data_IF_961792088387
#
_entry.id   IF_961792088387
#
_cell.length_a   1.000
_cell.length_b   1.000
_cell.length_c   1.000
_cell.angle_alpha   90.00
_cell.angle_beta   90.00
_cell.angle_gamma   90.00
#
_symmetry.space_group_name_H-M   'P 1'
#
loop_
_entity.id
_entity.type
_entity.pdbx_description
1 polymer ?
#
# COMPACT_ATOMS: atom_id res chain seq x y z
N UNK A 1 47.06 41.49 -42.29
CA UNK A 1 46.29 41.01 -41.46
C UNK A 1 45.23 40.04 -41.48
N UNK A 2 45.48 38.56 -41.31
CA UNK A 2 44.38 37.50 -41.29
C UNK A 2 43.80 37.22 -39.86
N UNK A 3 42.56 37.61 -39.65
CA UNK A 3 41.70 37.43 -38.44
C UNK A 3 40.94 35.79 -38.26
N UNK A 4 42.19 34.99 -38.01
CA UNK A 4 41.23 33.80 -37.51
C UNK A 4 40.30 33.81 -36.78
N UNK A 5 39.19 32.87 -36.86
CA UNK A 5 37.86 32.88 -36.19
C UNK A 5 38.20 31.58 -35.67
N UNK A 6 38.32 31.41 -34.50
CA UNK A 6 38.33 30.35 -33.53
C UNK A 6 36.42 29.68 -33.39
N UNK A 7 36.25 28.72 -33.94
CA UNK A 7 34.81 28.38 -33.48
C UNK A 7 35.03 27.23 -32.17
N UNK A 8 34.37 27.30 -31.12
CA UNK A 8 34.22 27.37 -29.81
C UNK A 8 32.99 25.69 -29.89
N UNK A 9 32.91 24.64 -30.58
CA UNK A 9 32.29 23.48 -30.32
C UNK A 9 32.10 22.88 -28.92
N UNK A 10 30.60 23.97 -28.79
CA UNK A 10 30.53 23.15 -27.40
C UNK A 10 29.57 21.75 -27.34
N UNK A 11 30.31 20.86 -26.95
CA UNK A 11 29.76 19.84 -26.78
C UNK A 11 29.20 19.20 -25.56
N UNK A 12 27.40 19.70 -25.80
CA UNK A 12 26.47 19.22 -24.38
C UNK A 12 26.20 17.45 -24.52
N UNK A 13 26.96 17.37 -23.33
CA UNK A 13 26.77 15.92 -22.92
C UNK A 13 25.38 15.64 -22.16
N UNK A 14 24.42 15.10 -23.08
CA UNK A 14 22.97 14.96 -22.30
C UNK A 14 23.33 13.69 -21.46
N UNK A 15 23.22 13.83 -20.34
CA UNK A 15 23.14 13.16 -19.20
C UNK A 15 21.84 12.51 -19.49
N UNK A 16 21.70 11.03 -19.45
CA UNK A 16 20.54 10.43 -19.72
C UNK A 16 20.18 10.16 -17.98
N UNK A 17 19.62 10.49 -17.19
CA UNK A 17 18.84 10.18 -16.25
C UNK A 17 18.37 8.73 -16.36
N UNK A 18 18.76 7.74 -15.23
CA UNK A 18 18.05 6.13 -15.58
C UNK A 18 16.68 6.54 -15.09
N UNK A 19 15.73 5.87 -16.43
CA UNK A 19 14.27 5.67 -16.44
C UNK A 19 14.15 4.94 -15.44
N UNK A 20 14.08 4.80 -14.14
CA UNK A 20 13.56 3.68 -12.89
C UNK A 20 12.01 3.36 -13.66
N UNK A 21 12.03 2.06 -13.85
CA UNK A 21 10.98 1.45 -14.54
C UNK A 21 10.13 0.84 -12.98
N UNK A 22 8.99 2.07 -12.60
CA UNK A 22 8.72 1.72 -11.68
C UNK A 22 7.17 0.28 -11.81
N UNK A 23 7.20 -0.45 -10.58
CA UNK A 23 6.18 -1.63 -11.39
C UNK A 23 4.71 -0.83 -11.27
N UNK A 24 4.00 -1.19 -12.24
CA UNK A 24 2.16 -0.84 -11.95
C UNK A 24 1.79 -0.80 -10.47
N UNK A 25 0.87 -0.17 -10.64
CA UNK A 25 0.06 0.29 -9.00
C UNK A 25 -0.81 -1.16 -8.67
N UNK A 26 -0.46 -1.38 -7.77
CA UNK A 26 -1.50 -2.61 -6.93
C UNK A 26 -2.56 -1.97 -6.42
N UNK A 27 -3.33 -1.03 -6.63
CA UNK A 27 -4.24 -0.26 -5.65
C UNK A 27 -5.14 -1.09 -4.54
N UNK A 28 -5.00 -2.11 -4.51
CA UNK A 28 -5.91 -2.78 -3.32
C UNK A 28 -5.84 -4.57 -3.78
N UNK A 29 -7.04 -4.84 -2.84
CA UNK A 29 -7.00 -6.51 -3.35
C UNK A 29 -7.50 -6.85 -4.78
N UNK A 30 -6.75 -7.75 -4.94
CA UNK A 30 -6.79 -7.64 -6.63
C UNK A 30 -6.67 -7.48 -7.58
N UNK A 31 -5.67 -6.01 -6.97
CA UNK A 31 -5.03 -5.36 -8.06
C UNK A 31 -6.33 -4.45 -8.95
N UNK A 32 -6.14 -3.48 -9.84
CA UNK A 32 -6.82 -2.46 -10.06
C UNK A 32 -7.98 -2.58 -10.70
N UNK A 33 -7.95 -3.97 -11.43
CA UNK A 33 -9.39 -4.53 -12.18
C UNK A 33 -9.89 -5.42 -11.20
N UNK A 34 -9.54 -5.61 -9.99
CA UNK A 34 -9.73 -6.86 -9.13
C UNK A 34 -9.98 -8.39 -9.57
N UNK A 35 -8.85 -8.61 -10.74
CA UNK A 35 -8.55 -9.80 -11.29
C UNK A 35 -7.65 -10.68 -10.96
N UNK A 36 -7.00 -10.34 -10.15
CA UNK A 36 -5.15 -11.12 -9.64
C UNK A 36 -4.44 -10.90 -10.84
N UNK A 37 -4.89 -10.43 -11.67
CA UNK A 37 -4.19 -10.22 -13.32
C UNK A 37 -3.28 -8.95 -13.38
N UNK A 38 -1.64 -8.88 -13.37
CA UNK A 38 -0.83 -7.74 -13.90
C UNK A 38 -0.91 -7.67 -15.07
N UNK A 39 -0.61 -6.07 -15.49
CA UNK A 39 -0.81 -6.20 -16.52
C UNK A 39 1.14 -5.76 -17.21
N UNK A 40 1.70 -6.61 -16.25
CA UNK A 40 3.14 -6.04 -16.61
C UNK A 40 3.48 -7.07 -17.57
N UNK A 41 4.39 -6.79 -18.37
CA UNK A 41 5.27 -7.44 -19.16
C UNK A 41 6.61 -7.45 -18.90
N UNK A 42 7.30 -8.62 -19.78
CA UNK A 42 9.15 -8.89 -19.56
C UNK A 42 9.35 -9.35 -18.45
N UNK A 43 8.78 -9.55 -17.45
CA UNK A 43 8.49 -10.22 -16.13
C UNK A 43 9.72 -11.76 -16.36
N UNK A 44 10.83 -11.87 -15.85
CA UNK A 44 11.72 -12.88 -15.37
C UNK A 44 11.02 -14.16 -15.88
N UNK A 45 11.58 -14.91 -16.29
CA UNK A 45 10.80 -16.33 -16.29
C UNK A 45 11.78 -17.49 -15.23
N UNK A 46 12.01 -17.18 -14.97
CA UNK A 46 13.30 -18.00 -13.50
C UNK A 46 13.92 -17.39 -12.95
N UNK A 47 14.35 -17.59 -11.63
CA UNK A 47 15.61 -16.40 -10.44
C UNK A 47 16.78 -17.50 -11.36
N UNK A 48 17.87 -16.63 -10.86
CA UNK A 48 19.52 -16.99 -11.00
C UNK A 48 19.01 -17.89 -9.50
N UNK A 49 20.63 -18.79 -9.78
CA UNK A 49 20.47 -20.15 -8.40
C UNK A 49 20.98 -18.71 -7.01
N UNK A 50 20.16 -19.40 -6.10
CA UNK A 50 19.63 -18.36 -5.15
C UNK A 50 18.49 -17.45 -4.67
N UNK A 51 17.66 -17.77 -5.85
CA UNK A 51 16.46 -16.81 -5.73
C UNK A 51 16.94 -14.86 -5.98
N UNK A 52 15.78 -14.12 -5.64
CA UNK A 52 16.09 -12.39 -5.95
C UNK A 52 16.98 -12.58 -4.77
N UNK A 53 17.48 -11.04 -4.83
CA UNK A 53 18.09 -10.59 -4.06
C UNK A 53 17.01 -9.78 -2.49
N UNK A 54 17.61 -10.26 -1.69
CA UNK A 54 16.78 -9.22 -0.89
C UNK A 54 17.27 -7.48 -0.28
N UNK A 55 16.37 -7.03 -0.82
CA UNK A 55 16.62 -5.55 -0.89
C UNK A 55 16.75 -4.79 0.91
N UNK A 56 15.38 -5.02 1.47
CA UNK A 56 15.13 -4.89 2.81
C UNK A 56 14.13 -5.88 3.63
N UNK A 57 14.23 -5.67 4.79
CA UNK A 57 12.83 -6.39 5.48
C UNK A 57 12.39 -5.36 6.62
N UNK A 58 11.61 -5.16 7.17
CA UNK A 58 10.12 -4.56 7.83
C UNK A 58 10.02 -5.42 8.69
N UNK A 59 10.04 -4.99 10.20
CA UNK A 59 10.10 -6.01 11.44
C UNK A 59 8.93 -5.70 11.86
N UNK A 60 8.44 -4.63 11.85
CA UNK A 60 7.38 -3.56 12.92
C UNK A 60 6.13 -3.98 12.06
N UNK A 61 5.67 -4.70 11.34
CA UNK A 61 4.54 -4.94 10.61
C UNK A 61 3.25 -5.64 12.23
N UNK A 62 4.18 -6.54 12.58
CA UNK A 62 2.94 -6.86 13.66
C UNK A 62 2.40 -7.61 13.39
N UNK A 63 0.94 -8.45 14.13
CA UNK A 63 -0.06 -9.76 13.25
C UNK A 63 -0.64 -8.49 12.88
N UNK A 64 -0.74 -9.83 11.69
CA UNK A 64 -2.19 -9.73 10.42
C UNK A 64 -1.88 -10.50 9.44
N UNK A 65 -3.25 -10.56 8.28
CA UNK A 65 -3.20 -11.40 7.37
C UNK A 65 -3.85 -11.09 6.28
N UNK A 66 -3.69 -9.73 6.00
CA UNK A 66 -4.39 -8.80 4.88
C UNK A 66 -2.78 -8.70 3.91
N UNK A 67 -3.13 -8.44 2.87
CA UNK A 67 -2.35 -8.58 1.67
C UNK A 67 -2.01 -6.84 1.29
N UNK A 68 -1.01 -6.38 0.86
CA UNK A 68 -0.42 -4.91 0.69
C UNK A 68 -1.04 -4.35 -0.34
N UNK A 69 -1.64 -3.05 0.03
CA UNK A 69 -1.60 -1.77 -1.49
C UNK A 69 -0.16 -1.42 -1.70
N UNK A 70 -0.24 -1.07 -3.29
CA UNK A 70 1.43 -0.30 -3.82
C UNK A 70 0.51 0.36 -4.37
N UNK A 71 0.96 1.62 -4.25
CA UNK A 71 0.73 2.56 -4.83
C UNK A 71 1.96 3.72 -5.11
N UNK A 72 2.15 4.12 -6.38
CA UNK A 72 3.49 5.27 -6.16
C UNK A 72 4.70 4.53 -5.53
N UNK A 73 5.53 5.38 -4.54
CA UNK A 73 6.48 5.10 -3.81
C UNK A 73 6.08 4.59 -2.32
N UNK A 74 4.86 3.99 -2.36
CA UNK A 74 4.26 3.33 -1.10
C UNK A 74 3.95 2.41 -0.91
N UNK A 75 3.67 1.26 -0.26
CA UNK A 75 3.52 0.31 0.37
C UNK A 75 2.65 0.42 1.38
N UNK A 76 1.54 0.24 1.57
CA UNK A 76 0.11 0.24 2.19
C UNK A 76 -0.30 -1.20 2.98
N UNK A 77 -0.50 -1.43 4.26
CA UNK A 77 -0.36 -2.68 4.69
C UNK A 77 -1.16 -2.38 6.28
N UNK A 78 -1.77 -3.58 6.66
CA UNK A 78 -2.23 -3.43 7.73
C UNK A 78 -1.63 -4.11 8.95
N UNK A 79 -1.77 -3.93 9.91
CA UNK A 79 -0.51 -5.04 11.32
C UNK A 79 -0.69 -4.51 12.81
N UNK A 80 -0.34 -4.83 13.59
CA UNK A 80 -0.82 -4.25 14.86
C UNK A 80 0.12 -4.00 15.49
N UNK A 81 0.41 -2.86 16.94
CA UNK A 81 1.13 -1.94 17.48
C UNK A 81 0.53 -1.79 18.85
N UNK A 82 1.27 -2.48 19.43
CA UNK A 82 0.56 -2.15 21.19
C UNK A 82 -0.51 -2.64 21.43
N UNK A 83 -1.65 -2.42 21.50
CA UNK A 83 -2.89 -2.58 21.21
C UNK A 83 -3.66 -2.53 20.49
N UNK A 84 -3.70 -2.14 19.63
CA UNK A 84 -3.62 -1.62 18.29
C UNK A 84 -3.97 -2.17 16.82
N UNK A 85 -4.52 -2.50 16.14
CA UNK A 85 -4.54 -2.49 14.66
C UNK A 85 -4.21 -1.41 14.14
N UNK A 86 -2.84 -1.32 12.90
CA UNK A 86 -2.56 0.13 12.41
C UNK A 86 -2.54 -0.09 10.84
N UNK A 87 -3.01 1.36 10.43
CA UNK A 87 -2.25 1.01 9.05
C UNK A 87 -1.27 1.72 9.02
N UNK A 88 -0.44 0.98 7.81
CA UNK A 88 1.34 1.37 7.66
C UNK A 88 1.22 1.98 6.32
N UNK A 89 2.17 2.71 6.39
CA UNK A 89 3.14 3.22 4.96
C UNK A 89 3.91 2.92 5.24
N UNK A 90 4.69 2.18 3.80
CA UNK A 90 6.31 2.01 3.95
C UNK A 90 6.85 2.29 2.69
N UNK A 91 7.92 3.37 2.67
CA UNK A 91 8.26 3.85 1.49
C UNK A 91 9.18 2.50 0.71
N UNK A 92 8.55 2.02 -0.85
CA UNK A 92 9.50 0.59 -0.80
C UNK A 92 10.70 0.97 -1.76
N UNK A 93 11.60 1.82 -1.88
CA UNK A 93 12.82 1.93 -2.14
C UNK A 93 13.73 1.81 -0.84
N UNK A 94 13.25 2.34 0.20
CA UNK A 94 14.43 1.88 1.64
C UNK A 94 13.57 0.93 2.37
N UNK A 95 12.22 0.64 2.33
CA UNK A 95 11.84 -0.39 3.67
C UNK A 95 11.46 0.53 4.78
N UNK A 96 11.59 2.07 4.86
CA UNK A 96 11.43 3.05 5.76
C UNK A 96 9.66 2.95 6.28
N UNK A 97 9.23 3.07 7.21
CA UNK A 97 7.78 3.68 7.64
C UNK A 97 7.38 5.21 7.37
N UNK A 98 6.94 5.67 6.71
CA UNK A 98 6.70 6.82 6.41
C UNK A 98 5.65 7.51 7.60
N UNK A 99 4.56 6.60 8.10
CA UNK A 99 3.85 6.59 9.09
C UNK A 99 3.09 5.65 9.11
N UNK A 100 2.59 5.43 11.08
CA UNK A 100 1.35 4.91 11.07
C UNK A 100 0.31 5.30 11.46
N UNK A 101 -1.13 4.94 11.30
CA UNK A 101 -2.14 5.31 12.02
C UNK A 101 -3.11 4.41 12.67
N UNK A 102 -3.65 4.49 14.15
CA UNK A 102 -4.25 3.96 14.66
C UNK A 102 -5.51 3.56 13.97
N UNK A 103 -6.20 2.37 14.21
CA UNK A 103 -7.29 1.58 13.16
C UNK A 103 -8.32 1.65 14.39
N UNK A 104 -8.16 0.99 15.05
CA UNK A 104 -8.71 0.01 16.73
C UNK A 104 -8.42 -0.92 17.22
N UNK A 105 -8.70 -1.43 18.14
CA UNK A 105 -8.31 -2.47 18.99
C UNK A 105 -8.32 -4.05 18.31
N UNK A 106 -7.10 -4.52 18.51
CA UNK A 106 -6.80 -5.63 17.98
C UNK A 106 -7.83 -6.70 18.01
N UNK A 107 -8.01 -7.15 16.90
CA UNK A 107 -9.37 -8.67 17.27
C UNK A 107 -8.88 -9.49 17.52
N UNK A 108 -8.63 -10.16 18.85
CA UNK A 108 -8.44 -11.54 19.21
C UNK A 108 -9.61 -13.07 18.77
N UNK A 109 -8.58 -13.59 17.93
CA UNK A 109 -8.85 -14.70 17.38
C UNK A 109 -8.37 -15.93 17.27
N UNK A 110 -9.02 -17.37 17.90
CA UNK A 110 -8.61 -18.18 18.15
C UNK A 110 -7.45 -18.98 16.30
N UNK A 111 -7.62 -18.38 15.51
CA UNK A 111 -7.25 -18.65 14.71
C UNK A 111 -6.20 -17.65 14.06
N UNK A 112 -5.87 -17.02 14.91
CA UNK A 112 -4.73 -15.63 14.78
C UNK A 112 -5.35 -13.99 14.73
N UNK A 113 -4.65 -13.16 15.79
CA UNK A 113 -4.67 -12.22 15.99
C UNK A 113 -4.81 -10.85 14.68
N UNK A 114 -5.25 -9.83 14.66
CA UNK A 114 -4.95 -8.75 13.73
C UNK A 114 -6.00 -8.72 12.89
N UNK A 115 -5.20 -7.67 11.70
CA UNK A 115 -6.36 -7.42 10.52
C UNK A 115 -6.25 -8.11 9.86
N UNK A 116 -7.47 -8.46 8.80
CA UNK A 116 -7.50 -9.53 7.44
C UNK A 116 -7.52 -8.93 6.20
N UNK A 117 -8.02 -7.48 6.38
CA UNK A 117 -8.43 -7.00 4.92
C UNK A 117 -7.06 -6.02 4.38
N UNK A 118 -7.38 -5.94 2.99
CA UNK A 118 -6.09 -5.40 1.96
C UNK A 118 -6.47 -3.53 2.09
N UNK A 119 -5.90 -2.96 2.54
CA UNK A 119 -6.18 -1.23 2.22
C UNK A 119 -6.29 -1.34 0.85
N UNK A 120 -7.56 0.00 0.04
CA UNK A 120 -7.68 -0.09 -0.99
C UNK A 120 -7.30 1.81 -0.67
N UNK A 121 -6.69 2.04 -2.11
CA UNK A 121 -6.11 2.80 -2.34
C UNK A 121 -7.15 3.97 -3.60
N UNK A 122 -7.59 5.06 -3.52
CA UNK A 122 -7.87 6.28 -4.46
C UNK A 122 -7.63 7.65 -4.36
N UNK A 123 -7.04 7.70 -5.34
CA UNK A 123 -6.24 9.23 -5.24
C UNK A 123 -5.70 9.82 -4.23
N UNK A 124 -5.76 10.53 -3.41
CA UNK A 124 -5.34 11.03 -2.21
C UNK A 124 -5.40 10.38 -0.76
N UNK A 125 -6.21 9.37 -1.09
CA UNK A 125 -7.27 8.34 0.57
C UNK A 125 -6.45 7.06 -0.02
N UNK A 126 -6.34 6.86 1.36
CA UNK A 126 -6.63 5.23 1.84
C UNK A 126 -7.58 4.55 2.53
N UNK A 127 -8.16 3.72 2.35
CA UNK A 127 -8.99 3.01 2.85
C UNK A 127 -8.64 1.57 3.56
N UNK A 128 -9.11 1.88 4.83
CA UNK A 128 -8.99 0.48 5.61
C UNK A 128 -9.66 -0.39 6.46
N UNK A 129 -9.95 -1.57 6.58
CA UNK A 129 -11.12 -2.07 7.69
C UNK A 129 -10.23 -2.78 8.53
N UNK A 130 -10.55 -2.61 10.05
CA UNK A 130 -10.26 -3.49 11.21
C UNK A 130 -10.97 -4.71 11.07
N UNK A 131 -10.23 -5.66 11.75
CA UNK A 131 -11.00 -7.06 11.97
C UNK A 131 -12.04 -6.46 12.86
N UNK A 132 -12.08 -5.40 13.39
CA UNK A 132 -13.48 -5.82 14.46
C UNK A 132 -14.44 -4.74 13.87
N UNK A 133 -14.47 -3.96 12.52
CA UNK A 133 -15.01 -3.48 11.73
C UNK A 133 -15.08 -2.16 11.75
N UNK A 134 -13.68 -1.45 12.77
CA UNK A 134 -13.77 -0.12 12.10
C UNK A 134 -13.09 0.45 10.47
N UNK A 135 -13.58 0.96 9.80
CA UNK A 135 -13.45 1.50 8.55
C UNK A 135 -12.73 2.97 8.86
N UNK A 136 -11.82 3.07 7.91
CA UNK A 136 -10.71 4.47 7.99
C UNK A 136 -10.34 4.89 6.98
N UNK A 137 -10.39 6.07 6.88
CA UNK A 137 -10.35 6.66 5.84
C UNK A 137 -9.32 7.87 6.15
N UNK A 138 -7.78 7.65 5.61
CA UNK A 138 -6.58 8.71 6.08
C UNK A 138 -5.78 9.21 4.64
N UNK A 139 -5.61 10.33 4.96
CA UNK A 139 -4.59 11.13 3.90
C UNK A 139 -3.73 10.16 3.35
N UNK A 140 -3.12 9.80 1.77
CA UNK A 140 -1.98 8.93 1.78
C UNK A 140 -0.20 9.32 2.22
N UNK A 141 -0.46 10.78 2.52
CA UNK A 141 0.71 11.40 2.55
C UNK A 141 0.80 11.48 4.13
N UNK A 142 0.39 11.42 4.68
CA UNK A 142 0.83 11.72 5.75
C UNK A 142 -0.04 11.10 6.89
N UNK A 143 -0.70 10.08 6.54
CA UNK A 143 -1.81 9.08 7.69
C UNK A 143 -3.06 9.39 8.21
N UNK A 144 -2.69 10.82 8.41
CA UNK A 144 -3.87 11.65 9.08
C UNK A 144 -5.39 11.50 8.63
N UNK A 145 -5.64 10.97 9.56
CA UNK A 145 -7.62 10.20 9.56
C UNK A 145 -8.38 11.22 9.12
N UNK A 146 -9.31 11.26 8.48
CA UNK A 146 -9.76 12.01 7.19
C UNK A 146 -10.86 12.27 8.25
N UNK A 147 -11.96 10.33 8.31
CA UNK A 147 -13.12 10.26 8.90
C UNK A 147 -12.75 8.41 9.46
N UNK A 148 -14.02 8.42 10.28
CA UNK A 148 -13.57 7.26 10.54
C UNK A 148 -14.76 6.35 11.01
N UNK A 149 -15.52 5.05 10.98
CA UNK A 149 -16.95 5.06 11.26
C UNK A 149 -16.32 3.31 11.74
N UNK A 150 -17.32 3.06 12.78
CA UNK A 150 -17.75 1.42 12.93
C UNK A 150 -18.60 1.18 12.12
N UNK A 151 -18.73 0.10 11.51
CA UNK A 151 -19.89 -1.34 11.05
C UNK A 151 -20.86 -1.43 12.44
N UNK A 152 -20.47 -1.67 13.37
CA UNK A 152 -21.72 -1.65 14.44
C UNK A 152 -22.56 -0.20 14.62
N UNK A 153 -22.03 0.32 14.21
CA UNK A 153 -23.00 2.26 14.06
C UNK A 153 -24.11 1.40 12.77
N UNK A 154 -23.52 0.61 12.09
CA UNK A 154 -24.13 0.08 10.90
C UNK A 154 -25.38 -0.82 11.14
N UNK A 155 -25.59 -1.43 12.57
CA UNK A 155 -25.93 -2.74 12.63
C UNK A 155 -25.48 -3.79 12.69
N UNK A 156 -24.12 -3.99 11.95
CA UNK A 156 -23.06 -4.86 12.03
C UNK A 156 -22.70 -5.64 13.39
N UNK A 157 -22.20 -6.77 13.18
CA UNK A 157 -21.67 -7.43 14.27
C UNK A 157 -20.17 -8.11 13.70
N UNK A 158 -19.46 -7.97 14.84
CA UNK A 158 -18.33 -8.90 14.09
C UNK A 158 -17.94 -10.38 13.98
N UNK A 159 -17.89 -10.93 12.95
CA UNK A 159 -18.13 -12.15 12.47
C UNK A 159 -17.11 -12.86 13.25
N UNK A 160 -17.57 -14.18 13.13
CA UNK A 160 -16.47 -15.06 14.13
C UNK A 160 -15.16 -15.28 13.41
N UNK A 161 -14.70 -14.79 12.29
CA UNK A 161 -13.74 -14.98 11.48
C UNK A 161 -12.87 -13.29 12.11
N UNK A 162 -13.72 -12.14 12.28
CA UNK A 162 -13.69 -10.87 12.07
C UNK A 162 -13.97 -10.40 10.82
N UNK A 163 -13.79 -9.10 10.53
CA UNK A 163 -13.99 -8.13 9.10
C UNK A 163 -13.07 -8.97 8.58
N UNK A 164 -12.98 -9.58 7.01
CA UNK A 164 -11.95 -10.26 6.29
C UNK A 164 -11.88 -9.68 4.66
N UNK A 165 -12.94 -8.73 4.63
CA UNK A 165 -13.34 -8.13 2.98
C UNK A 165 -12.41 -6.89 3.09
N UNK A 166 -11.95 -6.72 1.91
CA UNK A 166 -11.29 -5.70 1.39
C UNK A 166 -12.44 -4.20 1.06
N UNK A 167 -12.57 -3.23 1.76
CA UNK A 167 -13.50 -2.34 0.72
C UNK A 167 -13.13 -2.03 -1.01
N UNK A 168 -14.14 -1.70 -1.57
CA UNK A 168 -14.43 -1.48 -2.55
C UNK A 168 -14.87 0.46 -3.02
N UNK A 169 -13.73 0.64 -3.43
CA UNK A 169 -14.24 2.42 -4.04
C UNK A 169 -14.59 2.57 -4.93
N UNK A 170 -16.07 2.98 -5.08
CA UNK A 170 -16.55 2.97 -6.71
C UNK A 170 -17.35 4.81 -7.02
N UNK A 171 -16.06 5.58 -7.17
CA UNK A 171 -16.39 6.96 -7.24
C UNK A 171 -16.21 7.83 -6.30
N UNK A 172 -17.12 7.78 -5.61
CA UNK A 172 -17.37 8.88 -4.52
C UNK A 172 -18.34 8.15 -3.14
N UNK A 173 -18.11 6.65 -3.29
CA UNK A 173 -18.42 5.76 -2.46
C UNK A 173 -17.07 4.71 -1.89
N UNK A 174 -17.69 4.67 -0.86
CA UNK A 174 -16.77 2.89 -0.23
C UNK A 174 -17.81 2.34 0.13
N UNK A 175 -17.77 1.10 -0.34
CA UNK A 175 -18.86 -0.37 -0.48
C UNK A 175 -17.92 -1.23 0.26
N UNK A 176 -18.43 -2.01 1.74
CA UNK A 176 -18.46 -2.78 2.65
C UNK A 176 -19.58 -3.49 3.47
N UNK A 177 -19.40 -4.74 3.67
CA UNK A 177 -20.78 -5.01 4.67
C UNK A 177 -20.46 -4.96 5.48
N UNK A 178 -21.37 -4.60 6.38
CA UNK A 178 -21.62 -4.57 7.85
C UNK A 178 -21.68 -5.96 9.08
N UNK A 179 -21.35 -6.70 8.29
CA UNK A 179 -21.31 -8.53 9.21
C UNK A 179 -22.97 -8.25 9.28
#
# INVERSE_FOLDING_TARGET
MKRSSLLVIAFSCLIAAPVMLQGADWPGWRGPQRTDISSESGLLKSWKEGGPTKLWSYQNAGLGYGGPAIVGKHMFLLGTRDESEVLLAIEIATGKESWATPLGSILNNGWGNGPRSTPAVDGNRVYALSGRGELLCADIQTGKKIWQVSMVDFGGRVPGWGYTESVLVDGDRVLCTPG
#
